data_IF_300343507309
#
_entry.id   IF_300343507309
#
_cell.length_a   1.000
_cell.length_b   1.000
_cell.length_c   1.000
_cell.angle_alpha   90.00
_cell.angle_beta   90.00
_cell.angle_gamma   90.00
#
_symmetry.space_group_name_H-M   'P 1'
#
loop_
_entity.id
_entity.type
_entity.pdbx_description
1 polymer ?
#
# COMPACT_ATOMS: atom_id res chain seq x y z
N UNK A 1 -79.88 11.14 33.85
CA UNK A 1 -78.99 9.27 33.56
C UNK A 1 -77.45 10.01 33.02
N UNK A 2 -76.93 11.29 32.87
CA UNK A 2 -75.73 11.95 31.77
C UNK A 2 -74.14 12.03 32.63
N UNK A 3 -74.03 11.58 33.94
CA UNK A 3 -72.74 12.07 34.32
C UNK A 3 -72.27 11.35 34.77
N UNK A 4 -72.43 9.80 34.52
CA UNK A 4 -71.87 8.39 34.86
C UNK A 4 -71.23 7.87 34.20
N UNK A 5 -71.58 7.85 32.84
CA UNK A 5 -71.18 7.38 32.01
C UNK A 5 -69.55 7.84 31.30
N UNK A 6 -69.59 8.69 31.60
CA UNK A 6 -68.72 9.46 30.60
C UNK A 6 -67.41 9.06 32.18
N UNK A 7 -67.30 9.14 33.27
CA UNK A 7 -66.48 8.95 34.10
C UNK A 7 -65.81 7.43 34.01
N UNK A 8 -66.78 6.12 33.54
CA UNK A 8 -66.46 5.14 33.50
C UNK A 8 -65.47 5.14 32.22
N UNK A 9 -66.18 5.37 30.73
CA UNK A 9 -65.40 5.73 29.65
C UNK A 9 -63.84 6.41 29.68
N UNK A 10 -63.75 7.33 30.21
CA UNK A 10 -62.75 7.70 30.49
C UNK A 10 -61.37 7.03 31.44
N UNK A 11 -61.94 6.35 32.53
CA UNK A 11 -61.48 5.57 33.30
C UNK A 11 -61.05 3.85 32.24
N UNK A 12 -61.92 3.56 31.56
CA UNK A 12 -61.65 2.30 30.87
C UNK A 12 -60.45 2.78 29.54
N UNK A 13 -60.45 3.91 29.06
CA UNK A 13 -59.50 4.67 28.49
C UNK A 13 -58.07 4.60 28.67
N UNK A 14 -58.51 4.91 30.05
CA UNK A 14 -56.88 5.39 31.04
C UNK A 14 -56.16 3.80 31.36
N UNK A 15 -57.06 3.10 31.90
CA UNK A 15 -56.54 1.50 31.70
C UNK A 15 -56.19 0.86 30.58
N UNK A 16 -56.79 0.92 29.28
CA UNK A 16 -56.19 0.64 28.00
C UNK A 16 -55.01 1.09 28.10
N UNK A 17 -54.81 2.63 27.86
CA UNK A 17 -53.27 3.03 27.73
C UNK A 17 -52.40 2.99 28.58
N UNK A 18 -52.73 2.87 29.40
CA UNK A 18 -51.60 2.02 30.73
C UNK A 18 -51.52 0.27 30.54
N UNK A 19 -52.30 -0.56 30.12
CA UNK A 19 -51.77 -1.87 29.57
C UNK A 19 -51.20 -1.91 28.03
N UNK A 20 -51.55 -1.03 27.33
CA UNK A 20 -50.58 -0.58 25.99
C UNK A 20 -49.20 -0.42 26.45
N UNK A 21 -48.55 0.38 27.41
CA UNK A 21 -47.66 0.84 28.04
C UNK A 21 -46.38 -1.02 28.19
N UNK A 22 -46.75 -1.61 28.69
CA UNK A 22 -46.56 -3.48 28.50
C UNK A 22 -45.51 -4.08 27.55
N UNK A 23 -45.55 -3.57 26.38
CA UNK A 23 -44.55 -3.58 25.23
C UNK A 23 -42.97 -3.61 25.50
N UNK A 24 -42.46 -4.64 26.24
CA UNK A 24 -40.97 -4.34 26.79
C UNK A 24 -40.36 -4.65 25.19
N UNK A 25 -39.85 -2.93 25.30
CA UNK A 25 -38.98 -2.41 24.10
C UNK A 25 -38.06 -3.80 23.86
N UNK A 26 -38.41 -4.36 23.12
CA UNK A 26 -37.09 -5.33 22.26
C UNK A 26 -36.01 -4.60 21.33
N UNK A 27 -35.21 -4.02 22.47
CA UNK A 27 -34.07 -2.96 21.83
C UNK A 27 -33.77 -4.23 20.92
N UNK A 28 -33.64 -3.73 19.60
CA UNK A 28 -33.04 -4.25 18.99
C UNK A 28 -31.38 -3.67 19.14
N UNK A 29 -30.52 -4.79 19.58
CA UNK A 29 -28.85 -4.45 19.72
C UNK A 29 -28.36 -4.75 18.96
N UNK A 30 -28.28 -3.79 17.90
CA UNK A 30 -27.75 -2.80 16.42
C UNK A 30 -26.14 -3.62 16.82
N UNK A 31 -26.03 -4.94 16.91
CA UNK A 31 -24.50 -5.32 16.67
C UNK A 31 -23.93 -4.96 16.11
N UNK A 32 -22.99 -4.31 16.68
CA UNK A 32 -21.87 -4.07 15.54
C UNK A 32 -21.01 -4.99 15.33
N UNK A 33 -20.84 -4.97 13.86
CA UNK A 33 -20.06 -6.12 12.98
C UNK A 33 -18.73 -6.12 13.40
N UNK A 34 -18.21 -7.04 13.99
CA UNK A 34 -16.94 -7.74 14.76
C UNK A 34 -16.10 -7.55 13.52
N UNK A 35 -15.34 -6.80 13.48
CA UNK A 35 -14.19 -6.28 12.55
C UNK A 35 -12.52 -7.22 12.99
N UNK A 36 -12.06 -7.55 12.14
CA UNK A 36 -10.75 -7.52 12.24
C UNK A 36 -9.93 -6.96 11.51
N UNK A 37 -8.47 -5.98 12.55
CA UNK A 37 -7.61 -5.22 11.40
C UNK A 37 -6.46 -5.82 11.56
N UNK A 38 -5.88 -5.57 10.30
CA UNK A 38 -4.42 -6.26 10.35
C UNK A 38 -3.70 -4.79 9.80
N UNK A 39 -2.27 -4.64 10.18
CA UNK A 39 -1.64 -3.75 9.45
C UNK A 39 -0.20 -4.52 9.70
N UNK A 40 0.42 -4.63 8.31
CA UNK A 40 2.42 -4.98 8.19
C UNK A 40 2.83 -3.79 8.57
N UNK A 41 3.81 -3.68 9.20
CA UNK A 41 4.91 -1.91 9.79
C UNK A 41 5.82 -2.66 9.17
N UNK A 42 6.45 -2.06 8.67
CA UNK A 42 8.13 -2.00 8.12
C UNK A 42 9.14 -1.61 9.53
N UNK A 43 10.59 -2.46 9.74
CA UNK A 43 11.35 -2.10 10.67
C UNK A 43 12.04 -0.53 10.64
N UNK A 44 12.18 0.06 9.59
CA UNK A 44 12.73 1.00 9.64
C UNK A 44 11.28 2.08 10.14
N UNK A 45 11.64 3.51 9.89
CA UNK A 45 11.20 4.85 10.20
C UNK A 45 10.67 5.19 8.55
N UNK A 46 9.73 6.29 9.00
CA UNK A 46 8.67 6.55 8.00
C UNK A 46 9.68 7.37 6.87
N UNK A 47 9.58 7.52 5.67
CA UNK A 47 10.41 8.12 4.44
C UNK A 47 9.35 9.25 3.77
N UNK A 48 10.17 10.79 3.64
CA UNK A 48 9.59 11.56 2.85
C UNK A 48 8.87 10.90 1.46
N UNK A 49 7.73 11.41 1.52
CA UNK A 49 6.92 11.40 0.38
C UNK A 49 7.41 12.20 -1.14
N UNK A 50 8.06 13.24 -0.79
CA UNK A 50 8.34 14.03 -1.65
C UNK A 50 9.97 13.65 -2.18
N UNK A 51 10.64 12.91 -1.12
CA UNK A 51 11.52 12.33 -1.71
C UNK A 51 11.65 11.14 -2.43
N UNK A 52 10.47 10.21 -2.05
CA UNK A 52 10.29 8.94 -2.93
C UNK A 52 9.54 9.08 -4.27
N UNK A 53 8.97 10.46 -4.42
CA UNK A 53 8.92 10.69 -5.93
C UNK A 53 9.70 11.19 -6.68
N UNK A 54 10.76 11.98 -6.17
CA UNK A 54 12.30 12.12 -6.92
C UNK A 54 12.00 10.39 -7.47
N UNK A 55 12.59 9.48 -6.28
CA UNK A 55 13.51 8.12 -6.87
C UNK A 55 12.10 7.35 -7.96
N UNK A 56 11.12 7.68 -7.01
CA UNK A 56 9.69 6.80 -8.79
C UNK A 56 10.08 7.40 -9.99
N UNK A 57 10.17 9.03 -9.72
CA UNK A 57 10.60 9.42 -11.51
C UNK A 57 12.10 9.20 -12.24
N UNK A 58 12.84 9.10 -11.33
CA UNK A 58 14.21 8.52 -11.88
C UNK A 58 13.79 6.80 -12.11
N UNK A 59 13.11 6.25 -12.03
CA UNK A 59 13.45 4.67 -12.31
C UNK A 59 13.16 4.42 -13.82
N UNK A 60 12.30 5.95 -14.09
CA UNK A 60 11.82 5.80 -15.75
C UNK A 60 12.83 6.70 -16.78
N UNK A 61 13.30 7.77 -16.42
CA UNK A 61 14.76 8.34 -16.47
C UNK A 61 15.56 8.74 -15.82
N UNK A 62 16.56 8.85 -15.54
CA UNK A 62 17.87 9.29 -15.12
C UNK A 62 17.65 10.79 -14.91
N UNK A 63 16.98 11.48 -16.06
CA UNK A 63 17.03 12.91 -16.06
C UNK A 63 15.78 13.88 -15.51
N UNK A 64 14.91 12.72 -14.89
CA UNK A 64 13.48 13.09 -14.82
C UNK A 64 13.67 13.55 -12.94
N UNK A 65 15.01 12.92 -12.27
CA UNK A 65 15.04 13.49 -11.31
C UNK A 65 15.40 14.30 -11.13
N UNK A 66 16.37 14.84 -12.11
CA UNK A 66 16.73 16.41 -12.05
C UNK A 66 15.92 17.83 -12.30
N UNK A 67 14.67 17.54 -13.57
CA UNK A 67 14.13 18.08 -13.55
C UNK A 67 12.79 18.29 -12.48
N UNK A 68 12.91 17.27 -11.90
CA UNK A 68 11.54 17.42 -10.40
C UNK A 68 12.36 18.22 -9.58
N UNK A 69 13.23 18.39 -9.24
CA UNK A 69 14.39 19.53 -8.24
C UNK A 69 13.92 20.38 -8.75
N UNK A 70 14.20 20.41 -10.13
CA UNK A 70 14.61 21.87 -10.71
C UNK A 70 13.11 22.48 -10.43
N UNK A 71 12.10 21.64 -11.10
CA UNK A 71 10.11 22.28 -10.84
C UNK A 71 10.15 22.92 -9.20
N UNK A 72 10.43 21.84 -8.59
CA UNK A 72 10.44 22.16 -7.04
C UNK A 72 10.59 23.31 -6.61
N UNK A 73 12.27 23.66 -6.89
CA UNK A 73 13.06 24.61 -6.65
C UNK A 73 12.41 26.23 -7.23
N UNK A 74 11.75 26.08 -8.31
CA UNK A 74 11.29 26.91 -9.47
C UNK A 74 10.07 27.93 -8.91
N UNK A 75 9.32 26.56 -7.67
CA UNK A 75 8.02 26.54 -7.31
C UNK A 75 7.46 27.37 -5.99
N UNK A 76 6.90 29.12 -6.06
CA UNK A 76 6.47 29.25 -5.33
C UNK A 76 6.25 28.67 -4.02
N UNK A 77 6.57 29.01 -2.33
CA UNK A 77 6.25 28.63 -1.22
C UNK A 77 5.17 28.39 -0.72
N UNK A 78 4.06 29.29 -1.67
CA UNK A 78 2.85 29.47 -1.12
C UNK A 78 1.73 28.97 -1.77
N UNK A 79 1.50 28.18 -1.78
CA UNK A 79 0.18 27.46 -2.11
C UNK A 79 -0.58 26.84 -0.87
N UNK A 80 -1.99 27.78 -0.92
CA UNK A 80 -2.35 27.63 0.19
C UNK A 80 -2.82 26.55 0.53
N UNK A 81 -3.15 25.20 0.02
CA UNK A 81 -3.38 24.16 0.09
C UNK A 81 -2.55 23.10 0.58
N UNK A 82 -1.15 23.61 0.64
CA UNK A 82 -0.03 23.09 1.30
C UNK A 82 0.21 22.87 3.06
N UNK A 83 -1.11 23.27 3.67
CA UNK A 83 -0.85 23.20 5.00
C UNK A 83 -0.81 21.52 5.26
N UNK A 84 -1.99 21.07 4.20
CA UNK A 84 -2.42 19.46 4.83
C UNK A 84 -1.39 18.57 4.08
N UNK A 85 -1.29 17.49 4.78
CA UNK A 85 -0.65 16.12 4.13
C UNK A 85 -1.25 15.75 2.90
N UNK A 86 -2.36 15.91 2.53
CA UNK A 86 -3.33 15.71 1.40
C UNK A 86 -3.17 16.62 0.53
N UNK A 87 -2.83 18.23 1.29
CA UNK A 87 -2.58 18.88 0.10
C UNK A 87 -0.90 19.20 -0.64
N UNK A 88 0.01 18.42 0.50
CA UNK A 88 1.23 18.26 -0.20
C UNK A 88 1.43 17.16 -1.00
N UNK A 89 0.76 15.94 -0.80
CA UNK A 89 0.41 14.95 -1.75
C UNK A 89 0.63 15.43 -3.27
N UNK A 90 -0.88 15.77 -3.19
CA UNK A 90 -1.61 16.69 -4.26
C UNK A 90 -0.26 17.63 -5.47
N UNK A 91 0.25 18.48 -4.25
CA UNK A 91 1.30 19.23 -5.37
C UNK A 91 2.30 18.41 -5.51
N UNK A 92 3.01 17.00 -4.43
CA UNK A 92 3.78 16.56 -5.03
C UNK A 92 3.51 15.30 -6.52
N UNK A 93 2.28 15.12 -6.32
CA UNK A 93 1.83 14.18 -7.56
C UNK A 93 1.52 15.10 -8.68
N UNK A 94 1.15 16.58 -8.84
CA UNK A 94 1.06 17.44 -9.98
C UNK A 94 2.29 17.72 -10.24
N UNK A 95 3.16 18.04 -9.48
CA UNK A 95 4.73 18.21 -10.19
C UNK A 95 5.74 16.97 -10.74
N UNK A 96 5.21 15.40 -10.57
CA UNK A 96 5.30 14.43 -10.62
C UNK A 96 4.64 14.02 -12.46
N UNK A 97 3.40 14.65 -12.34
CA UNK A 97 2.83 13.73 -13.26
C UNK A 97 2.82 15.21 -14.63
N UNK A 98 3.91 16.86 -14.63
CA UNK A 98 4.05 17.43 -14.98
C UNK A 98 5.62 16.94 -16.02
N UNK A 99 5.65 15.63 -15.51
CA UNK A 99 7.40 15.50 -15.99
C UNK A 99 6.91 14.03 -16.96
N UNK A 100 5.67 13.18 -16.51
CA UNK A 100 5.01 12.07 -16.93
C UNK A 100 4.10 11.84 -18.26
N UNK A 101 4.32 10.86 -18.94
CA UNK A 101 3.20 10.56 -19.64
C UNK A 101 2.37 10.26 -19.37
N UNK A 102 0.69 10.19 -19.58
CA UNK A 102 -0.69 10.26 -18.90
C UNK A 102 -0.47 8.53 -18.75
N UNK A 103 -0.43 7.64 -19.46
CA UNK A 103 -0.43 5.93 -18.89
C UNK A 103 0.44 5.93 -17.56
N UNK A 104 1.82 6.48 -17.64
CA UNK A 104 2.74 6.57 -16.56
C UNK A 104 2.34 7.36 -15.37
N UNK A 105 1.60 8.36 -15.56
CA UNK A 105 0.61 8.82 -14.41
C UNK A 105 0.27 8.16 -13.00
N UNK A 106 -0.82 6.90 -13.74
CA UNK A 106 -1.18 6.32 -12.97
C UNK A 106 -1.04 5.58 -12.24
N UNK A 107 0.48 4.69 -12.43
CA UNK A 107 1.57 4.03 -12.08
C UNK A 107 2.16 4.47 -10.82
N UNK A 108 2.52 6.05 -11.47
CA UNK A 108 3.08 7.09 -10.41
C UNK A 108 2.65 6.95 -9.26
N UNK A 109 1.21 7.73 -8.99
CA UNK A 109 0.53 7.59 -8.17
C UNK A 109 0.12 5.83 -7.24
N UNK A 110 -0.36 5.19 -7.79
CA UNK A 110 0.07 3.66 -7.66
C UNK A 110 1.23 3.13 -6.64
N UNK A 111 2.43 3.45 -6.96
CA UNK A 111 3.61 3.11 -6.56
C UNK A 111 4.24 3.94 -5.74
N UNK A 112 3.76 5.34 -5.16
CA UNK A 112 3.83 5.95 -4.27
C UNK A 112 2.95 5.76 -2.81
N UNK A 113 1.82 5.50 -3.39
CA UNK A 113 0.86 5.51 -2.47
C UNK A 113 1.50 3.89 -1.58
N UNK A 114 1.87 2.76 -2.68
CA UNK A 114 2.49 1.82 -2.03
C UNK A 114 3.63 2.26 -1.55
N UNK A 115 4.49 3.23 -1.48
CA UNK A 115 5.62 3.05 -0.91
C UNK A 115 6.86 2.69 -1.37
N UNK A 116 7.05 2.13 -2.83
CA UNK A 116 7.84 1.16 -3.19
C UNK A 116 9.09 1.83 -3.15
N UNK A 117 9.28 3.24 -3.44
CA UNK A 117 10.68 3.64 -3.12
C UNK A 117 11.05 3.75 -1.91
N UNK A 118 10.66 3.44 -0.95
CA UNK A 118 10.80 3.42 0.61
C UNK A 118 12.10 2.72 0.84
N UNK A 119 12.37 1.53 0.15
CA UNK A 119 13.64 0.94 0.84
C UNK A 119 15.01 1.59 -0.33
N UNK A 120 14.86 2.34 -1.52
CA UNK A 120 15.88 3.40 -1.86
C UNK A 120 16.25 4.11 -1.08
N UNK A 121 15.54 5.03 -0.08
CA UNK A 121 15.61 5.72 0.66
C UNK A 121 16.30 5.58 2.22
N UNK A 122 16.13 4.34 2.79
CA UNK A 122 16.85 3.68 3.61
C UNK A 122 18.11 3.18 3.13
N UNK A 123 18.47 2.83 2.16
CA UNK A 123 19.70 2.10 1.74
C UNK A 123 20.53 3.76 1.42
N UNK A 124 20.08 4.63 1.34
CA UNK A 124 20.76 6.32 1.76
C UNK A 124 21.20 6.49 2.68
N UNK A 125 20.12 6.28 4.01
CA UNK A 125 20.25 6.43 4.99
C UNK A 125 21.74 5.76 5.65
N UNK A 126 21.99 4.26 5.44
CA UNK A 126 22.97 3.72 5.91
C UNK A 126 24.17 4.48 4.85
N UNK A 127 24.09 4.61 3.89
CA UNK A 127 25.73 5.60 3.06
C UNK A 127 25.63 6.67 3.56
N UNK A 128 24.37 7.32 4.46
CA UNK A 128 24.97 8.48 4.84
C UNK A 128 25.36 8.59 6.69
N UNK A 129 25.50 7.49 6.99
CA UNK A 129 26.02 6.96 8.31
C UNK A 129 27.00 6.57 8.33
N UNK A 130 27.43 5.34 6.94
CA UNK A 130 28.98 5.29 6.69
C UNK A 130 29.74 6.24 6.16
N UNK A 131 29.29 7.27 5.24
CA UNK A 131 30.02 8.62 5.10
C UNK A 131 30.13 9.82 6.52
N UNK A 132 29.46 9.53 7.41
CA UNK A 132 29.40 10.35 8.61
C UNK A 132 30.96 9.69 9.82
N UNK A 133 30.60 8.24 9.68
CA UNK A 133 31.38 7.49 10.53
C UNK A 133 32.72 7.47 10.09
N UNK A 134 33.13 7.63 8.86
CA UNK A 134 34.62 7.64 7.98
C UNK A 134 35.07 9.17 8.67
N UNK A 135 34.56 10.00 9.31
CA UNK A 135 35.38 11.06 9.79
C UNK A 135 34.59 11.54 11.46
N UNK A 136 34.90 10.77 12.40
CA UNK A 136 33.98 10.94 13.46
C UNK A 136 34.55 12.77 13.40
N UNK A 137 33.16 13.41 14.96
CA UNK A 137 33.89 14.50 14.93
C UNK A 137 34.74 14.76 16.34
N UNK A 138 35.90 15.46 16.05
CA UNK A 138 36.53 15.64 17.48
C UNK A 138 35.59 16.12 18.78
N UNK A 139 34.99 15.52 19.33
CA UNK A 139 34.51 15.49 20.35
C UNK A 139 35.47 16.48 21.53
N UNK A 140 35.38 18.07 21.17
CA UNK A 140 36.16 19.23 21.99
C UNK A 140 35.71 18.98 23.89
N UNK A 141 35.04 17.90 24.25
CA UNK A 141 34.80 18.18 25.69
C UNK A 141 35.83 17.02 26.37
N UNK A 142 36.85 16.33 25.59
CA UNK A 142 37.82 15.75 26.62
C UNK A 142 39.24 16.37 26.55
N UNK A 143 39.73 17.64 26.31
CA UNK A 143 40.47 18.43 26.43
C UNK A 143 41.08 18.90 27.63
N UNK A 144 40.34 18.69 28.76
CA UNK A 144 40.72 18.96 30.25
C UNK A 144 41.32 17.58 30.96
N UNK A 145 42.27 17.24 30.71
CA UNK A 145 43.39 16.74 31.55
C UNK A 145 44.53 16.53 30.56
N UNK A 146 45.41 16.87 30.07
CA UNK A 146 46.56 16.53 29.92
C UNK A 146 47.75 16.58 31.09
N UNK A 147 47.77 15.78 31.92
CA UNK A 147 49.15 14.99 31.99
C UNK A 147 48.65 13.40 32.60
N UNK A 148 49.99 12.62 31.70
CA UNK A 148 49.96 11.97 32.41
C UNK A 148 50.51 10.61 30.87
N UNK A 149 51.10 10.32 30.37
CA UNK A 149 52.04 9.17 29.61
C UNK A 149 51.65 8.18 29.70
N UNK A 150 51.39 7.13 28.28
CA UNK A 150 51.03 6.17 28.93
C UNK A 150 50.35 5.38 27.31
N UNK A 151 51.33 5.04 26.66
CA UNK A 151 51.50 3.56 25.99
C UNK A 151 50.84 3.68 24.52
N UNK A 152 51.33 3.11 23.71
CA UNK A 152 50.24 2.67 22.69
C UNK A 152 49.40 1.73 22.67
N UNK A 153 47.78 1.40 22.47
CA UNK A 153 47.10 0.49 22.51
C UNK A 153 46.35 0.66 20.95
N UNK A 154 47.08 0.06 19.79
CA UNK A 154 46.15 -0.41 18.64
C UNK A 154 44.91 -1.17 19.40
N UNK A 155 43.76 -0.32 19.39
CA UNK A 155 42.61 -0.80 19.17
C UNK A 155 41.87 0.16 18.66
N UNK A 156 41.97 0.36 17.62
CA UNK A 156 40.52 0.90 16.45
C UNK A 156 39.92 -0.29 16.37
N UNK A 157 38.74 0.15 17.50
CA UNK A 157 37.47 -0.75 17.44
C UNK A 157 37.28 0.19 16.75
N UNK A 158 36.44 -0.33 14.85
CA UNK A 158 35.93 -0.32 14.12
C UNK A 158 34.50 -0.13 14.77
N UNK A 159 33.38 0.56 14.85
CA UNK A 159 32.20 0.52 15.36
C UNK A 159 31.76 0.05 14.34
N UNK A 160 31.78 -1.53 13.58
CA UNK A 160 30.90 -1.64 12.59
C UNK A 160 29.20 -1.91 13.51
N UNK A 161 28.71 -0.65 12.60
CA UNK A 161 27.31 -0.37 12.65
C UNK A 161 26.35 -1.69 13.21
N UNK A 162 25.91 -1.87 14.43
CA UNK A 162 25.14 -2.84 14.79
C UNK A 162 24.32 -3.17 13.74
N UNK A 163 24.04 -4.74 12.93
CA UNK A 163 23.59 -4.94 11.71
C UNK A 163 21.75 -5.27 12.20
N UNK A 164 21.50 -4.35 13.58
CA UNK A 164 20.40 -4.32 14.16
C UNK A 164 19.31 -3.18 14.21
N UNK A 165 20.72 -2.16 13.52
CA UNK A 165 19.98 -0.39 13.64
C UNK A 165 19.43 -0.04 11.88
N UNK A 166 19.04 -1.21 11.22
CA UNK A 166 18.28 -1.19 9.82
C UNK A 166 17.49 -0.04 9.99
N UNK A 167 17.14 1.33 9.54
CA UNK A 167 16.26 1.69 9.45
C UNK A 167 15.96 3.15 10.30
N UNK A 168 16.90 3.21 11.44
CA UNK A 168 17.09 4.80 12.39
C UNK A 168 17.61 5.86 11.22
N UNK A 169 17.16 6.97 11.09
CA UNK A 169 17.78 8.22 10.43
C UNK A 169 18.77 8.77 11.27
N UNK A 170 19.68 8.82 10.18
CA UNK A 170 20.98 9.52 10.69
C UNK A 170 21.06 10.23 11.42
N UNK A 171 21.40 11.23 12.54
CA UNK A 171 21.51 12.16 13.70
C UNK A 171 22.26 13.46 12.66
N UNK A 172 21.59 14.29 13.25
CA UNK A 172 22.05 15.83 11.91
C UNK A 172 23.54 16.01 12.90
N UNK A 173 24.36 15.86 12.07
CA UNK A 173 25.86 16.14 12.47
C UNK A 173 25.70 17.91 12.67
N UNK A 174 26.16 18.39 13.73
CA UNK A 174 26.13 19.65 14.83
C UNK A 174 25.14 20.40 14.63
N UNK A 175 23.62 19.65 13.86
CA UNK A 175 22.47 20.28 13.72
C UNK A 175 22.21 21.01 12.98
N UNK A 176 23.09 20.42 11.36
CA UNK A 176 23.54 20.70 10.20
C UNK A 176 22.71 19.46 9.12
N UNK A 177 21.85 20.15 8.52
CA UNK A 177 20.73 18.73 7.59
C UNK A 177 21.16 18.24 6.42
N UNK A 178 22.35 19.21 5.89
CA UNK A 178 22.55 18.80 4.66
C UNK A 178 24.52 18.83 4.24
N UNK A 179 25.40 17.95 3.78
CA UNK A 179 26.89 17.92 4.02
C UNK A 179 26.90 17.40 2.25
N UNK A 180 28.20 17.69 2.26
CA UNK A 180 29.08 17.03 0.63
C UNK A 180 30.18 16.13 1.25
N UNK A 181 30.13 15.16 1.11
CA UNK A 181 31.25 14.36 1.31
C UNK A 181 32.47 13.62 -0.41
N UNK A 182 33.30 14.17 0.09
CA UNK A 182 34.14 14.59 -1.37
C UNK A 182 35.43 13.56 -1.09
N UNK A 183 35.04 12.31 -0.15
CA UNK A 183 36.06 11.05 0.28
C UNK A 183 37.52 11.28 0.96
N UNK A 184 37.79 12.68 0.95
CA UNK A 184 38.42 12.73 2.06
C UNK A 184 38.19 13.84 2.69
N UNK A 185 36.97 14.66 3.04
CA UNK A 185 36.59 15.57 3.50
C UNK A 185 34.62 15.72 3.46
N UNK A 186 34.44 15.94 4.65
CA UNK A 186 32.82 16.62 4.74
C UNK A 186 32.58 17.79 5.29
N UNK A 187 31.97 18.74 4.13
CA UNK A 187 31.75 20.11 3.90
C UNK A 187 30.25 20.02 4.57
N UNK A 188 29.97 20.79 5.68
CA UNK A 188 28.89 21.31 6.01
C UNK A 188 27.95 23.05 5.77
N UNK A 189 28.94 23.33 5.27
CA UNK A 189 28.22 24.84 4.70
C UNK A 189 29.10 24.81 3.35
N UNK A 190 28.24 25.65 2.22
CA UNK A 190 28.34 25.46 1.24
C UNK A 190 29.76 26.89 0.60
N UNK A 191 29.78 27.95 1.67
CA UNK A 191 31.05 28.48 1.58
C UNK A 191 32.49 27.84 1.51
N UNK A 192 32.46 26.94 2.47
CA UNK A 192 33.79 26.16 2.55
C UNK A 192 34.28 25.09 1.09
N UNK A 193 32.82 24.36 0.80
CA UNK A 193 32.62 23.86 -0.65
C UNK A 193 33.34 24.45 -1.31
N UNK A 194 33.10 25.85 -1.24
CA UNK A 194 33.44 26.91 -3.10
C UNK A 194 35.03 27.26 -2.85
N UNK A 195 35.39 27.58 -1.84
CA UNK A 195 36.78 27.51 -1.61
C UNK A 195 37.76 25.90 -2.20
N UNK A 196 37.12 25.02 -1.63
CA UNK A 196 37.33 23.35 -2.03
C UNK A 196 37.50 23.56 -3.45
N UNK A 197 36.25 23.68 -4.21
CA UNK A 197 36.22 23.37 -5.76
C UNK A 197 37.14 24.29 -6.62
N UNK A 198 37.42 25.81 -6.02
CA UNK A 198 38.59 27.20 -6.31
C UNK A 198 39.99 26.30 -6.41
N UNK A 199 39.95 25.43 -5.56
CA UNK A 199 41.90 24.72 -5.27
C UNK A 199 42.32 23.95 -6.44
N UNK A 200 43.05 24.25 -7.19
CA UNK A 200 43.35 23.38 -7.94
C UNK A 200 44.63 22.46 -7.81
N UNK A 201 44.02 21.01 -8.15
CA UNK A 201 44.50 19.79 -7.35
C UNK A 201 45.50 19.01 -8.39
N UNK A 202 46.94 19.16 -7.90
CA UNK A 202 47.87 18.36 -8.66
C UNK A 202 47.51 16.97 -8.83
N UNK A 203 48.15 16.53 -9.76
CA UNK A 203 47.09 15.14 -10.11
C UNK A 203 48.17 14.12 -9.52
N UNK A 204 49.10 14.47 -8.35
CA UNK A 204 50.18 13.67 -7.41
C UNK A 204 49.73 13.47 -6.26
N UNK A 205 49.07 13.93 -5.01
CA UNK A 205 49.09 14.24 -4.34
C UNK A 205 47.52 13.62 -3.19
N UNK A 206 46.77 13.09 -4.12
CA UNK A 206 45.44 12.46 -2.98
C UNK A 206 45.68 11.04 -3.77
N UNK A 207 46.10 10.50 -2.69
CA UNK A 207 45.67 9.08 -2.64
C UNK A 207 44.48 8.66 -1.50
N UNK A 208 43.42 9.58 -1.43
CA UNK A 208 42.24 9.92 -0.86
C UNK A 208 41.49 8.91 -1.81
N UNK A 209 40.78 7.85 -1.43
CA UNK A 209 39.75 7.28 -1.71
C UNK A 209 38.13 7.75 -2.38
N UNK A 210 38.38 8.41 -3.19
CA UNK A 210 37.06 8.58 -3.61
C UNK A 210 35.51 8.26 -3.00
N UNK A 211 34.48 8.88 -2.44
CA UNK A 211 33.57 7.99 -2.46
C UNK A 211 33.10 6.80 -3.59
N UNK A 212 32.88 5.98 -3.23
CA UNK A 212 32.27 4.61 -3.81
C UNK A 212 31.01 5.03 -4.61
N UNK A 213 30.87 5.03 -5.78
CA UNK A 213 29.29 5.45 -6.69
C UNK A 213 28.89 4.10 -7.24
N UNK A 214 27.62 4.31 -7.28
CA UNK A 214 26.81 2.90 -7.19
C UNK A 214 26.13 3.19 -8.70
N UNK A 215 25.40 1.90 -9.38
CA UNK A 215 24.55 2.46 -10.60
C UNK A 215 23.37 3.42 -10.62
N UNK A 216 22.87 3.15 -9.53
CA UNK A 216 21.64 3.76 -9.08
C UNK A 216 22.07 5.05 -8.29
N UNK A 217 23.07 5.61 -8.40
CA UNK A 217 23.37 7.13 -7.95
C UNK A 217 23.10 7.97 -8.75
N UNK A 218 22.34 9.54 -8.37
CA UNK A 218 21.95 10.42 -9.41
C UNK A 218 23.35 10.97 -9.37
N UNK A 219 23.64 11.07 -10.68
CA UNK A 219 24.75 12.00 -11.07
C UNK A 219 24.59 13.06 -12.22
N UNK A 220 24.72 14.10 -11.91
CA UNK A 220 24.24 15.23 -12.75
C UNK A 220 25.02 14.80 -14.15
N UNK A 221 23.71 15.64 -15.27
CA UNK A 221 24.10 15.63 -16.60
C UNK A 221 25.12 16.03 -17.05
N UNK A 222 25.50 17.01 -16.34
CA UNK A 222 26.70 18.00 -16.97
C UNK A 222 27.80 17.49 -16.57
N UNK A 223 28.41 16.81 -15.63
CA UNK A 223 29.39 15.99 -14.73
C UNK A 223 30.51 15.64 -15.63
N UNK A 224 31.80 15.71 -15.55
CA UNK A 224 32.43 15.32 -16.60
C UNK A 224 33.12 14.07 -16.14
N UNK A 225 33.84 13.28 -17.13
CA UNK A 225 34.39 11.72 -16.42
C UNK A 225 36.21 12.33 -16.16
N UNK A 226 36.17 12.02 -15.19
CA UNK A 226 37.80 12.74 -13.84
C UNK A 226 37.66 13.33 -13.17
N UNK A 227 36.72 14.34 -13.33
CA UNK A 227 36.49 15.19 -12.49
C UNK A 227 36.53 14.03 -10.85
N UNK A 228 36.73 14.92 -9.80
CA UNK A 228 36.54 15.25 -8.44
C UNK A 228 35.41 14.62 -8.02
N UNK A 229 34.63 13.69 -7.51
CA UNK A 229 33.45 12.98 -7.25
C UNK A 229 33.00 13.79 -5.51
N UNK A 230 32.01 14.51 -5.52
CA UNK A 230 31.36 15.14 -4.53
C UNK A 230 29.43 14.88 -4.68
N UNK A 231 29.39 14.01 -3.63
CA UNK A 231 28.14 13.49 -2.78
C UNK A 231 27.64 14.21 -2.17
N UNK A 232 26.30 14.87 -2.61
CA UNK A 232 25.31 15.44 -1.21
C UNK A 232 24.55 14.96 -0.96
N UNK A 233 24.67 14.88 0.23
CA UNK A 233 23.37 14.01 1.31
C UNK A 233 22.80 15.48 2.12
N UNK A 234 21.38 14.77 1.13
CA UNK A 234 20.31 16.21 2.21
C UNK A 234 19.29 15.70 1.06
N UNK A 235 17.87 16.35 2.01
CA UNK A 235 16.21 16.46 1.66
C UNK A 235 15.86 17.66 0.71
N UNK A 236 15.65 17.30 -0.58
CA UNK A 236 14.68 18.29 -0.98
C UNK A 236 13.71 19.08 -0.51
N UNK A 237 13.74 19.90 -0.66
CA UNK A 237 12.83 20.93 0.18
C UNK A 237 13.69 21.76 1.17
N UNK A 238 14.67 21.22 1.72
CA UNK A 238 15.40 22.34 2.39
C UNK A 238 16.55 23.30 2.61
N UNK A 239 16.00 24.13 3.03
CA UNK A 239 17.02 25.60 2.60
C UNK A 239 18.54 25.37 2.07
N UNK A 240 19.14 24.55 3.11
CA UNK A 240 20.73 24.00 2.75
C UNK A 240 20.58 23.26 1.77
N UNK A 241 20.06 22.29 1.49
CA UNK A 241 19.83 21.27 -0.12
C UNK A 241 19.77 22.31 -1.58
N UNK A 242 19.25 23.39 -1.76
CA UNK A 242 19.28 24.13 -2.72
C UNK A 242 20.63 25.05 -2.75
N UNK A 243 20.98 25.68 -1.40
CA UNK A 243 22.21 26.44 -1.75
C UNK A 243 23.46 25.69 -2.16
N UNK A 244 23.74 24.48 -1.36
CA UNK A 244 24.43 23.20 -2.40
C UNK A 244 23.67 22.54 -3.53
N UNK A 245 23.15 22.30 -4.08
CA UNK A 245 22.95 22.39 -5.10
C UNK A 245 23.04 23.30 -6.09
N UNK A 246 22.35 24.28 -6.09
CA UNK A 246 23.30 25.65 -7.05
C UNK A 246 24.84 25.74 -7.10
N UNK A 247 25.44 25.73 -6.33
CA UNK A 247 26.83 25.61 -6.02
C UNK A 247 27.75 24.38 -7.21
N UNK A 248 26.95 22.96 -6.78
CA UNK A 248 27.33 21.93 -7.41
C UNK A 248 27.12 21.98 -8.96
N UNK A 249 26.11 22.25 -9.68
CA UNK A 249 25.48 22.70 -10.69
C UNK A 249 26.40 23.14 -11.19
N UNK A 250 26.35 24.39 -11.02
CA UNK A 250 28.02 25.50 -11.61
C UNK A 250 28.67 24.85 -11.75
N UNK A 251 29.69 24.19 -10.68
CA UNK A 251 30.65 23.97 -10.35
C UNK A 251 30.59 22.35 -11.54
N UNK A 252 29.57 21.72 -11.44
CA UNK A 252 29.67 20.60 -12.99
C UNK A 252 29.83 21.34 -13.94
N UNK A 253 28.80 22.22 -13.89
CA UNK A 253 29.29 22.67 -16.01
C UNK A 253 30.47 23.20 -15.70
N UNK A 254 31.17 23.75 -15.28
CA UNK A 254 32.50 24.53 -15.49
C UNK A 254 33.46 23.24 -15.54
N UNK A 255 32.93 21.82 -15.08
CA UNK A 255 33.79 20.75 -15.38
C UNK A 255 34.68 20.32 -13.71
N UNK A 256 34.78 21.11 -12.66
CA UNK A 256 35.53 21.17 -11.60
C UNK A 256 35.06 20.02 -11.02
N UNK A 257 33.27 19.19 -10.85
CA UNK A 257 32.97 17.83 -10.33
C UNK A 257 32.33 17.56 -10.88
N UNK A 258 32.13 15.94 -10.42
CA UNK A 258 31.15 14.81 -10.36
C UNK A 258 30.23 14.95 -9.21
N UNK A 259 28.98 15.99 -9.67
CA UNK A 259 28.19 16.08 -8.54
C UNK A 259 27.04 14.72 -8.69
N UNK A 260 26.61 14.14 -7.70
CA UNK A 260 26.01 13.22 -7.36
C UNK A 260 25.49 13.81 -6.04
N UNK A 261 24.04 13.25 -6.43
CA UNK A 261 22.92 13.64 -5.08
C UNK A 261 22.46 11.77 -4.44
N UNK A 262 22.70 12.05 -2.84
CA UNK A 262 21.62 11.15 -2.21
C UNK A 262 20.79 11.38 -1.30
N UNK A 263 19.86 11.37 -1.44
CA UNK A 263 18.30 12.02 -0.68
C UNK A 263 18.41 11.35 0.51
N UNK A 264 18.58 12.55 1.89
CA UNK A 264 18.32 11.44 3.18
C UNK A 264 18.13 13.10 3.79
N UNK A 265 16.86 13.08 4.90
CA UNK A 265 16.73 13.44 5.90
C UNK A 265 17.11 12.97 6.84
N UNK A 266 18.16 13.57 8.21
CA UNK A 266 18.41 13.18 9.54
C UNK A 266 17.43 13.67 10.40
N UNK A 267 17.29 13.35 11.40
CA UNK A 267 16.77 13.56 12.65
C UNK A 267 17.25 14.50 13.30
N UNK A 268 15.41 15.54 13.26
CA UNK A 268 15.45 16.63 13.93
C UNK A 268 16.05 18.29 12.60
N UNK A 269 15.70 17.60 11.53
CA UNK A 269 15.66 18.18 10.46
C UNK A 269 14.40 18.52 9.63
N UNK A 270 13.17 17.94 10.03
CA UNK A 270 11.77 18.10 10.24
C UNK A 270 11.20 19.60 9.60
N UNK A 271 11.85 20.15 10.80
CA UNK A 271 11.42 21.62 10.99
C UNK A 271 11.97 22.31 9.79
N UNK A 272 13.18 21.85 9.56
CA UNK A 272 14.03 22.77 8.46
C UNK A 272 13.35 22.52 6.75
N UNK A 273 12.82 21.36 6.85
CA UNK A 273 12.17 21.07 5.46
C UNK A 273 11.18 21.69 5.38
N UNK A 274 10.92 22.48 4.08
CA UNK A 274 9.79 22.95 3.84
C UNK A 274 8.32 22.19 3.71
N UNK A 275 7.29 23.13 3.95
CA UNK A 275 6.12 22.39 4.20
C UNK A 275 5.67 20.94 4.58
N UNK A 276 6.00 20.27 2.84
CA UNK A 276 5.72 18.96 2.28
C UNK A 276 6.74 18.40 2.22
N UNK A 277 8.30 18.45 2.71
CA UNK A 277 9.69 17.91 2.73
C UNK A 277 9.60 16.75 4.09
N UNK A 278 8.63 17.01 5.05
CA UNK A 278 8.65 16.02 6.10
C UNK A 278 7.15 15.13 5.95
N UNK A 279 6.82 15.27 5.09
CA UNK A 279 5.49 14.14 4.99
C UNK A 279 5.66 12.95 4.48
N UNK A 280 5.05 12.03 5.27
CA UNK A 280 5.43 10.53 5.60
C UNK A 280 6.71 10.15 6.48
N UNK A 281 7.31 10.92 6.77
CA UNK A 281 8.35 10.74 7.87
C UNK A 281 7.96 10.39 9.85
N UNK A 282 6.55 9.68 9.59
CA UNK A 282 6.08 9.66 11.13
C UNK A 282 5.75 8.38 11.09
N UNK A 283 6.34 7.88 12.30
CA UNK A 283 6.03 6.21 12.88
C UNK A 283 6.60 5.51 11.67
N UNK A 284 6.63 4.22 12.44
CA UNK A 284 6.79 2.98 11.80
C UNK A 284 6.16 3.04 10.41
N UNK A 285 6.69 2.43 9.14
CA UNK A 285 5.87 2.98 7.89
C UNK A 285 4.83 1.53 7.53
N UNK A 286 3.70 1.52 7.59
CA UNK A 286 3.07 0.68 7.47
C UNK A 286 2.85 0.30 5.90
N UNK A 287 3.45 -1.17 5.15
CA UNK A 287 3.45 -1.22 3.86
C UNK A 287 2.38 -1.85 3.18
N UNK A 288 2.16 -1.75 1.97
CA UNK A 288 1.05 -2.11 0.98
C UNK A 288 1.15 -3.70 0.49
N UNK A 289 0.59 -4.03 -0.30
CA UNK A 289 1.04 -5.17 -0.95
C UNK A 289 1.01 -6.80 -0.27
N UNK A 290 0.13 -6.79 0.57
CA UNK A 290 0.00 -8.01 1.13
C UNK A 290 -1.06 -8.37 1.06
N UNK A 291 -1.70 -9.66 1.57
CA UNK A 291 -3.10 -10.60 1.19
C UNK A 291 -3.21 -10.71 3.48
N UNK A 292 -4.36 -10.98 3.55
CA UNK A 292 -4.59 -11.35 4.86
C UNK A 292 -6.27 -12.31 4.70
N UNK A 293 -5.28 -13.71 5.44
CA UNK A 293 -6.56 -13.90 5.39
C UNK A 293 -6.83 -14.89 6.87
N UNK A 294 -8.28 -15.35 6.79
CA UNK A 294 -8.87 -16.02 7.99
C UNK A 294 -9.06 -17.10 7.78
N UNK A 295 -8.24 -17.97 8.05
CA UNK A 295 -8.20 -19.21 8.03
C UNK A 295 -9.10 -19.88 9.00
N UNK A 296 -9.72 -21.05 8.89
CA UNK A 296 -10.99 -21.83 9.83
C UNK A 296 -10.31 -22.81 9.98
N UNK A 297 -9.94 -23.14 11.60
CA UNK A 297 -8.72 -24.07 11.83
C UNK A 297 -10.14 -25.50 11.83
N UNK A 298 -10.74 -25.62 12.11
CA UNK A 298 -11.18 -26.23 12.85
C UNK A 298 -12.56 -26.94 11.35
N UNK A 299 -11.71 -27.47 10.18
CA UNK A 299 -12.72 -27.95 9.14
C UNK A 299 -13.06 -29.63 9.29
N UNK A 300 -13.05 -29.88 10.58
CA UNK A 300 -12.89 -31.35 10.98
C UNK A 300 -14.75 -32.05 11.35
N UNK A 301 -15.24 -30.81 12.28
CA UNK A 301 -16.86 -31.31 12.65
C UNK A 301 -18.35 -30.82 11.28
N UNK A 302 -17.30 -30.88 10.61
CA UNK A 302 -17.84 -30.63 8.78
C UNK A 302 -17.88 -32.15 8.31
N UNK A 303 -17.82 -33.21 8.85
CA UNK A 303 -18.10 -34.14 8.82
C UNK A 303 -18.97 -34.71 7.48
N UNK A 304 -18.66 -35.13 6.22
CA UNK A 304 -19.06 -34.59 5.07
C UNK A 304 -20.93 -36.34 5.61
N UNK A 305 -21.58 -36.21 5.28
CA UNK A 305 -22.52 -37.02 5.50
C UNK A 305 -22.93 -37.54 4.08
N UNK A 306 -22.16 -38.81 3.73
CA UNK A 306 -22.24 -39.97 2.68
C UNK A 306 -23.12 -40.89 2.55
N UNK A 307 -23.93 -40.84 3.43
CA UNK A 307 -24.39 -41.53 3.98
C UNK A 307 -26.19 -41.53 3.50
N UNK A 308 -26.71 -40.74 2.96
CA UNK A 308 -27.83 -40.53 2.43
C UNK A 308 -27.75 -40.42 0.51
N UNK A 309 -27.43 -41.30 0.06
CA UNK A 309 -27.63 -41.98 -1.33
C UNK A 309 -29.38 -42.12 -1.20
N UNK A 310 -30.25 -40.80 -1.48
CA UNK A 310 -31.29 -40.57 -2.07
C UNK A 310 -31.11 -40.98 -3.60
N UNK A 311 -31.64 -41.75 -4.58
CA UNK A 311 -31.53 -41.81 -6.04
C UNK A 311 -32.89 -40.77 -6.29
N UNK A 312 -32.43 -40.00 -7.42
CA UNK A 312 -33.11 -39.11 -7.74
C UNK A 312 -34.04 -38.25 -7.28
N UNK A 313 -33.73 -37.14 -7.04
CA UNK A 313 -34.31 -36.07 -6.70
C UNK A 313 -34.80 -35.35 -8.09
N UNK A 314 -35.53 -35.15 -8.90
CA UNK A 314 -35.70 -33.63 -9.65
C UNK A 314 -36.07 -32.80 -8.79
N UNK A 315 -35.26 -31.86 -8.92
CA UNK A 315 -35.39 -30.48 -8.23
C UNK A 315 -36.63 -29.68 -9.50
N UNK A 316 -37.88 -30.23 -8.24
CA UNK A 316 -39.48 -29.50 -8.34
C UNK A 316 -39.27 -28.61 -8.06
N UNK A 317 -39.53 -27.74 -7.97
CA UNK A 317 -39.95 -25.85 -7.97
C UNK A 317 -39.13 -25.20 -6.53
N UNK A 318 -38.49 -24.31 -6.36
CA UNK A 318 -37.52 -23.48 -4.92
C UNK A 318 -38.33 -23.42 -4.31
N UNK A 319 -39.54 -23.25 -4.50
CA UNK A 319 -40.96 -23.13 -3.42
C UNK A 319 -41.21 -24.24 -2.76
N UNK A 320 -40.84 -25.30 -2.93
CA UNK A 320 -40.98 -26.43 -2.10
C UNK A 320 -39.81 -27.27 -1.54
N UNK A 321 -38.55 -26.11 -0.98
CA UNK A 321 -38.19 -26.48 0.09
C UNK A 321 -38.33 -26.90 1.42
N UNK A 322 -38.03 -28.10 1.47
CA UNK A 322 -38.42 -28.95 3.02
C UNK A 322 -39.10 -27.84 4.10
N UNK A 323 -40.43 -26.64 4.16
CA UNK A 323 -40.29 -25.92 5.25
C UNK A 323 -40.45 -26.25 6.85
N UNK A 324 -40.14 -27.92 6.74
CA UNK A 324 -40.62 -28.30 8.22
C UNK A 324 -39.11 -28.75 8.90
N UNK A 325 -38.02 -28.80 7.65
CA UNK A 325 -36.76 -28.45 8.20
C UNK A 325 -36.52 -27.66 9.34
N UNK A 326 -35.80 -27.85 10.46
CA UNK A 326 -35.46 -26.84 11.43
C UNK A 326 -34.05 -25.88 11.03
N UNK A 327 -34.43 -24.13 10.98
CA UNK A 327 -33.28 -23.73 10.66
C UNK A 327 -32.70 -22.66 11.94
N UNK A 328 -31.84 -23.44 12.67
CA UNK A 328 -31.28 -22.61 14.31
C UNK A 328 -32.76 -22.45 15.35
N UNK A 329 -33.37 -23.53 15.43
CA UNK A 329 -34.52 -23.29 16.36
C UNK A 329 -36.10 -23.34 15.63
N UNK A 330 -35.95 -22.69 14.29
CA UNK A 330 -37.14 -22.52 13.71
C UNK A 330 -37.69 -23.35 13.19
N UNK A 331 -38.88 -23.80 13.25
CA UNK A 331 -39.98 -24.88 12.41
C UNK A 331 -40.59 -23.76 11.82
N UNK A 332 -40.09 -23.44 10.04
CA UNK A 332 -40.66 -22.00 9.50
C UNK A 332 -42.17 -22.50 8.71
N UNK A 333 -42.42 -24.04 8.61
CA UNK A 333 -43.90 -24.26 7.98
C UNK A 333 -44.38 -23.96 9.07
N UNK A 334 -44.32 -24.20 10.40
CA UNK A 334 -45.55 -24.25 11.36
C UNK A 334 -45.53 -22.45 11.70
N UNK A 335 -44.27 -21.64 11.60
CA UNK A 335 -44.30 -20.09 11.85
C UNK A 335 -45.99 -19.98 10.52
N UNK A 336 -45.54 -20.42 8.88
CA UNK A 336 -46.10 -19.82 8.43
C UNK A 336 -47.60 -20.79 8.48
N UNK A 337 -47.89 -21.79 8.91
CA UNK A 337 -49.23 -22.25 9.26
C UNK A 337 -50.11 -20.75 10.30
N UNK A 338 -49.29 -20.49 11.15
CA UNK A 338 -50.12 -20.17 12.41
C UNK A 338 -49.92 -18.59 12.23
N UNK A 339 -49.07 -17.79 11.54
CA UNK A 339 -48.94 -16.57 10.78
C UNK A 339 -48.82 -16.37 9.09
N UNK A 340 -49.86 -16.54 8.39
CA UNK A 340 -50.19 -16.57 6.82
C UNK A 340 -49.79 -14.95 6.42
N UNK A 341 -50.48 -14.01 7.34
CA UNK A 341 -50.03 -12.80 6.92
C UNK A 341 -49.11 -12.21 6.55
N UNK A 342 -48.11 -12.77 7.04
CA UNK A 342 -46.36 -12.54 7.17
C UNK A 342 -45.37 -13.07 6.28
N UNK A 343 -45.89 -13.55 5.34
CA UNK A 343 -44.98 -14.54 4.49
C UNK A 343 -44.16 -14.15 4.06
N UNK A 344 -44.11 -13.17 3.71
CA UNK A 344 -42.77 -12.20 2.41
C UNK A 344 -41.92 -11.91 3.63
N UNK A 345 -42.36 -11.71 4.98
CA UNK A 345 -41.45 -10.82 6.02
C UNK A 345 -39.84 -12.41 7.02
N UNK A 346 -41.32 -13.71 7.03
CA UNK A 346 -41.36 -14.92 7.30
C UNK A 346 -40.21 -15.15 6.38
N UNK A 347 -40.25 -15.61 4.85
CA UNK A 347 -39.22 -16.01 4.15
C UNK A 347 -37.97 -14.97 4.24
N UNK A 348 -37.91 -13.50 4.20
CA UNK A 348 -36.99 -12.71 4.28
C UNK A 348 -35.69 -12.94 5.40
N UNK A 349 -36.69 -13.23 6.48
CA UNK A 349 -36.16 -13.60 7.61
C UNK A 349 -35.61 -14.96 7.46
N UNK A 350 -35.86 -16.26 7.21
CA UNK A 350 -35.20 -17.14 6.65
C UNK A 350 -34.04 -16.93 5.82
N UNK A 351 -33.78 -16.18 5.09
CA UNK A 351 -33.22 -15.42 4.30
C UNK A 351 -31.91 -15.11 4.96
N UNK A 352 -32.21 -14.03 5.64
CA UNK A 352 -31.01 -13.57 6.83
C UNK A 352 -30.78 -14.53 7.55
N UNK A 353 -31.59 -15.50 8.16
CA UNK A 353 -30.51 -16.50 9.12
C UNK A 353 -29.74 -17.25 8.40
N UNK A 354 -30.16 -17.68 6.85
CA UNK A 354 -29.31 -18.35 5.94
C UNK A 354 -27.74 -17.72 5.74
N UNK A 355 -28.12 -16.58 5.54
CA UNK A 355 -26.66 -15.68 5.10
C UNK A 355 -26.32 -15.51 6.31
N UNK A 356 -26.56 -15.08 7.32
CA UNK A 356 -25.72 -14.54 8.54
C UNK A 356 -24.99 -15.46 9.12
N UNK A 357 -24.94 -16.72 8.73
CA UNK A 357 -23.78 -17.49 9.64
C UNK A 357 -23.36 -18.87 8.93
N UNK A 358 -22.02 -19.04 8.81
CA UNK A 358 -21.69 -20.54 8.09
C UNK A 358 -22.37 -21.57 8.52
N UNK A 359 -22.35 -22.27 7.59
CA UNK A 359 -23.69 -23.16 7.96
C UNK A 359 -22.53 -23.96 8.21
N UNK A 360 -23.30 -25.45 9.01
CA UNK A 360 -22.33 -26.46 9.86
C UNK A 360 -22.73 -28.17 8.73
N UNK A 361 -23.69 -27.55 7.94
CA UNK A 361 -23.45 -29.02 7.43
C UNK A 361 -23.74 -28.61 5.82
N UNK A 362 -23.11 -28.62 4.83
CA UNK A 362 -22.95 -28.86 3.63
C UNK A 362 -23.28 -30.41 3.14
N UNK A 363 -24.18 -30.92 2.44
CA UNK A 363 -24.24 -32.08 1.41
C UNK A 363 -23.14 -31.72 0.63
N UNK A 364 -22.81 -33.24 0.59
CA UNK A 364 -21.64 -33.25 -0.98
C UNK A 364 -22.32 -32.98 -2.41
N UNK A 365 -22.97 -32.84 -2.23
CA UNK A 365 -23.68 -33.10 -3.82
C UNK A 365 -23.82 -31.16 -3.69
N UNK A 366 -24.05 -30.81 -3.03
CA UNK A 366 -24.44 -29.38 -3.35
C UNK A 366 -23.57 -28.34 -3.60
N UNK A 367 -21.53 -29.23 -3.42
CA UNK A 367 -20.50 -28.34 -3.64
C UNK A 367 -20.31 -28.77 -5.45
N UNK A 368 -21.06 -29.93 -5.94
CA UNK A 368 -20.49 -30.33 -7.19
C UNK A 368 -20.60 -29.20 -8.30
N UNK A 369 -21.94 -28.34 -8.35
CA UNK A 369 -22.59 -27.27 -9.14
C UNK A 369 -21.67 -26.05 -8.91
N UNK A 370 -21.60 -25.94 -7.66
CA UNK A 370 -20.79 -24.42 -6.59
C UNK A 370 -20.02 -23.81 -7.24
N UNK A 371 -19.13 -24.18 -8.61
CA UNK A 371 -18.58 -23.61 -9.04
C UNK A 371 -18.80 -22.50 -10.55
N UNK A 372 -20.21 -23.29 -11.27
CA UNK A 372 -20.94 -23.13 -12.16
C UNK A 372 -22.17 -22.05 -11.74
N UNK A 373 -22.36 -22.49 -10.48
CA UNK A 373 -23.47 -21.10 -9.83
C UNK A 373 -22.80 -20.00 -9.34
N UNK A 374 -22.03 -20.21 -8.91
CA UNK A 374 -20.96 -19.16 -8.99
C UNK A 374 -20.56 -18.09 -9.68
N UNK A 375 -20.04 -18.43 -11.04
CA UNK A 375 -20.11 -18.22 -11.87
C UNK A 375 -21.27 -17.13 -12.70
N UNK A 376 -22.11 -18.21 -12.66
CA UNK A 376 -23.90 -17.32 -12.98
C UNK A 376 -23.80 -16.70 -12.80
N UNK A 377 -23.47 -16.43 -10.71
CA UNK A 377 -24.40 -15.14 -10.27
C UNK A 377 -23.25 -13.85 -10.53
N UNK A 378 -21.95 -14.00 -10.78
CA UNK A 378 -21.20 -13.29 -11.49
C UNK A 378 -21.39 -12.63 -12.50
N UNK A 379 -21.28 -13.49 -13.14
CA UNK A 379 -21.97 -12.71 -15.12
C UNK A 379 -23.00 -12.43 -14.88
N UNK A 380 -24.17 -12.68 -13.97
CA UNK A 380 -25.47 -12.28 -13.97
C UNK A 380 -25.59 -10.16 -12.78
N UNK A 381 -24.46 -10.48 -12.61
CA UNK A 381 -24.89 -9.60 -11.55
C UNK A 381 -24.13 -8.25 -12.73
N UNK A 382 -24.78 -6.94 -11.83
CA UNK A 382 -24.87 -5.07 -12.71
C UNK A 382 -23.21 -4.70 -12.28
N UNK A 383 -22.48 -5.72 -11.24
CA UNK A 383 -20.91 -5.40 -11.71
C UNK A 383 -20.58 -6.74 -11.19
N UNK A 384 -19.87 -7.26 -12.37
CA UNK A 384 -19.11 -8.76 -12.42
C UNK A 384 -17.84 -8.99 -11.50
N UNK A 385 -16.96 -7.94 -11.79
CA UNK A 385 -15.91 -7.36 -10.63
C UNK A 385 -15.75 -7.66 -9.49
N UNK A 386 -16.84 -6.47 -9.10
CA UNK A 386 -17.16 -6.11 -7.53
C UNK A 386 -17.92 -7.81 -7.05
N UNK A 387 -18.94 -8.16 -8.10
CA UNK A 387 -19.58 -9.00 -7.19
C UNK A 387 -18.22 -10.25 -7.16
N UNK A 388 -17.61 -10.50 -7.87
CA UNK A 388 -16.42 -11.20 -7.82
C UNK A 388 -15.75 -11.31 -6.57
N UNK A 389 -15.10 -10.29 -6.67
CA UNK A 389 -14.49 -9.64 -5.25
C UNK A 389 -15.05 -10.16 -3.92
N UNK A 390 -16.15 -9.72 -3.81
CA UNK A 390 -17.21 -10.03 -2.66
C UNK A 390 -17.43 -11.23 -2.34
N UNK A 391 -17.78 -12.15 -3.48
CA UNK A 391 -17.44 -13.74 -3.44
C UNK A 391 -16.41 -14.12 -2.89
N UNK A 392 -15.21 -14.09 -3.63
CA UNK A 392 -14.15 -14.53 -3.19
C UNK A 392 -13.52 -14.04 -1.87
N UNK A 393 -13.99 -12.79 -1.35
CA UNK A 393 -13.09 -12.52 0.18
C UNK A 393 -14.16 -12.79 1.11
N UNK A 394 -15.19 -13.23 0.77
CA UNK A 394 -16.44 -14.18 1.67
C UNK A 394 -16.83 -15.58 1.58
N UNK A 395 -16.41 -16.28 0.53
CA UNK A 395 -16.73 -17.21 0.12
C UNK A 395 -17.49 -18.20 0.66
N UNK A 396 -17.18 -18.25 2.36
CA UNK A 396 -17.32 -19.43 3.11
C UNK A 396 -18.78 -18.76 3.65
N UNK A 397 -19.08 -17.80 3.89
CA UNK A 397 -20.10 -17.52 4.53
C UNK A 397 -21.37 -17.32 3.17
N UNK A 398 -21.12 -17.35 2.20
CA UNK A 398 -21.94 -16.95 1.32
C UNK A 398 -22.14 -18.76 0.40
N UNK A 399 -21.64 -19.52 0.17
CA UNK A 399 -21.84 -20.61 0.15
C UNK A 399 -22.94 -21.10 0.03
N UNK A 400 -23.71 -21.34 1.23
CA UNK A 400 -25.34 -21.90 1.83
C UNK A 400 -26.24 -21.17 0.73
N UNK A 401 -25.92 -19.73 0.56
CA UNK A 401 -27.01 -18.90 -0.60
C UNK A 401 -26.67 -19.63 -1.98
N UNK A 402 -25.05 -19.92 -2.36
CA UNK A 402 -24.83 -20.25 -3.90
C UNK A 402 -25.60 -21.24 -4.61
N UNK A 403 -25.39 -22.62 -3.18
CA UNK A 403 -25.97 -23.93 -3.35
C UNK A 403 -27.17 -24.00 -3.77
N UNK A 404 -28.10 -23.15 -3.44
CA UNK A 404 -29.40 -22.78 -4.15
C UNK A 404 -30.01 -22.67 -5.01
N UNK A 405 -29.06 -21.99 -6.15
CA UNK A 405 -29.01 -20.81 -7.01
C UNK A 405 -29.40 -22.04 -8.14
N UNK A 406 -30.64 -22.01 -8.41
CA UNK A 406 -30.56 -23.08 -9.93
C UNK A 406 -29.95 -21.99 -11.09
N UNK A 407 -28.84 -23.74 -11.65
CA UNK A 407 -28.40 -23.52 -13.08
C UNK A 407 -28.77 -23.23 -13.82
N UNK A 408 -28.75 -22.64 -14.76
CA UNK A 408 -29.05 -22.50 -16.50
C UNK A 408 -28.30 -23.35 -16.94
N UNK A 409 -28.83 -24.30 -18.22
CA UNK A 409 -28.62 -25.24 -19.07
C UNK A 409 -27.48 -24.59 -19.80
N UNK A 410 -27.90 -22.81 -20.47
CA UNK A 410 -27.16 -22.58 -21.10
C UNK A 410 -25.62 -22.00 -20.75
N UNK A 411 -25.41 -21.75 -19.71
CA UNK A 411 -24.06 -21.32 -18.90
C UNK A 411 -23.57 -22.46 -18.10
N UNK A 412 -23.79 -23.51 -18.21
CA UNK A 412 -23.39 -25.05 -18.00
C UNK A 412 -22.48 -25.32 -19.19
N UNK A 413 -23.10 -25.54 -20.39
CA UNK A 413 -22.80 -25.30 -22.10
C UNK A 413 -21.97 -24.66 -22.28
N UNK A 414 -21.81 -23.41 -21.95
CA UNK A 414 -20.49 -22.99 -22.30
C UNK A 414 -19.52 -22.44 -21.40
N UNK A 415 -19.51 -23.05 -19.93
CA UNK A 415 -18.68 -23.47 -19.38
C UNK A 415 -18.00 -24.97 -19.81
N UNK A 416 -19.01 -25.44 -20.11
CA UNK A 416 -18.38 -26.87 -20.84
C UNK A 416 -17.34 -26.88 -22.02
N UNK A 417 -17.96 -26.16 -22.64
CA UNK A 417 -17.28 -25.89 -23.94
C UNK A 417 -15.75 -24.73 -23.65
N UNK A 418 -15.65 -23.55 -22.89
CA UNK A 418 -14.69 -23.42 -22.82
C UNK A 418 -13.56 -24.30 -21.80
N UNK A 419 -13.54 -25.06 -20.95
CA UNK A 419 -13.34 -26.00 -20.28
C UNK A 419 -12.27 -26.77 -21.16
N UNK A 420 -13.39 -26.97 -22.30
CA UNK A 420 -11.92 -27.51 -23.48
C UNK A 420 -10.75 -27.14 -23.96
N UNK A 421 -10.50 -25.96 -23.42
CA UNK A 421 -9.15 -25.18 -23.61
C UNK A 421 -8.56 -25.02 -22.37
N UNK A 422 -9.08 -24.96 -21.17
CA UNK A 422 -8.38 -24.81 -19.97
C UNK A 422 -9.05 -25.60 -19.03
N UNK A 423 -8.82 -26.98 -18.68
CA UNK A 423 -8.70 -27.97 -17.49
C UNK A 423 -9.60 -26.80 -16.32
N UNK A 424 -10.34 -27.47 -15.75
CA UNK A 424 -11.59 -27.04 -14.49
C UNK A 424 -10.17 -27.46 -13.14
N UNK A 425 -10.59 -25.96 -12.68
CA UNK A 425 -9.72 -25.80 -11.47
C UNK A 425 -8.23 -25.27 -11.67
N UNK A 426 -8.32 -24.75 -12.87
CA UNK A 426 -6.45 -24.18 -13.37
C UNK A 426 -6.35 -23.08 -13.52
N UNK A 427 -5.93 -21.99 -12.62
CA UNK A 427 -5.86 -20.49 -12.75
C UNK A 427 -4.79 -20.48 -13.83
N UNK A 428 -4.83 -19.30 -14.96
CA UNK A 428 -4.20 -19.07 -15.98
C UNK A 428 -3.90 -17.43 -16.08
N UNK A 429 -3.03 -16.71 -15.97
CA UNK A 429 -2.91 -14.82 -16.64
C UNK A 429 -1.93 -15.25 -16.94
N UNK A 430 -2.38 -14.15 -18.05
CA UNK A 430 -1.55 -13.62 -19.01
C UNK A 430 -1.67 -11.99 -19.16
N UNK A 431 -0.64 -10.92 -19.41
CA UNK A 431 -0.42 -9.75 -19.52
C UNK A 431 0.02 -10.34 -20.90
N UNK A 432 -0.90 -8.96 -21.98
CA UNK A 432 -0.58 -8.43 -23.33
C UNK A 432 -0.04 -9.86 -23.73
N UNK A 433 -0.79 -11.40 -23.96
CA UNK A 433 -0.25 -12.80 -24.72
C UNK A 433 1.15 -13.43 -23.73
N UNK A 434 1.96 -12.38 -23.13
CA UNK A 434 2.89 -13.46 -22.45
C UNK A 434 2.12 -14.18 -20.62
N UNK A 435 2.11 -15.37 -21.02
CA UNK A 435 1.52 -16.30 -19.92
C UNK A 435 2.56 -15.83 -18.54
N UNK A 436 1.77 -15.36 -17.26
CA UNK A 436 2.44 -15.03 -16.22
C UNK A 436 2.29 -16.62 -14.92
N UNK A 437 3.40 -16.89 -14.15
CA UNK A 437 2.71 -18.16 -13.51
C UNK A 437 2.16 -16.84 -11.89
N UNK A 438 1.05 -17.38 -11.77
CA UNK A 438 0.24 -16.62 -10.97
C UNK A 438 0.73 -16.92 -8.96
N UNK A 439 1.55 -18.05 -9.18
CA UNK A 439 2.63 -18.34 -7.91
C UNK A 439 3.48 -17.70 -7.62
N UNK A 440 4.36 -17.10 -8.38
CA UNK A 440 5.64 -16.44 -8.46
C UNK A 440 5.65 -14.98 -8.71
N UNK A 441 4.33 -14.61 -8.96
CA UNK A 441 4.24 -13.39 -9.10
C UNK A 441 3.29 -12.37 -7.77
N UNK A 442 4.21 -11.60 -7.15
CA UNK A 442 3.36 -10.39 -6.16
C UNK A 442 3.08 -9.39 -6.68
N UNK A 443 2.40 -8.10 -5.90
CA UNK A 443 2.32 -7.04 -6.41
C UNK A 443 3.51 -5.88 -6.80
N UNK A 444 4.57 -6.04 -6.42
CA UNK A 444 5.74 -5.06 -6.65
C UNK A 444 6.06 -5.42 -8.32
N UNK A 445 6.30 -7.09 -8.38
CA UNK A 445 6.49 -7.81 -9.62
C UNK A 445 5.45 -7.10 -10.81
N UNK A 446 3.68 -7.29 -10.05
CA UNK A 446 3.16 -7.00 -11.22
C UNK A 446 3.38 -5.60 -11.65
N UNK A 447 3.37 -4.73 -10.79
CA UNK A 447 3.81 -3.28 -10.66
C UNK A 447 4.88 -3.05 -12.17
N UNK A 448 6.07 -3.80 -11.74
CA UNK A 448 7.42 -4.03 -12.29
C UNK A 448 7.22 -4.49 -13.62
N UNK A 449 6.34 -5.10 -14.31
CA UNK A 449 5.98 -5.78 -15.61
C UNK A 449 5.22 -4.96 -15.99
N UNK A 450 4.12 -4.43 -15.72
CA UNK A 450 2.99 -3.25 -16.05
C UNK A 450 3.69 -1.70 -16.60
N UNK A 451 4.95 -1.80 -15.65
CA UNK A 451 5.92 -0.38 -15.81
C UNK A 451 6.62 -0.94 -17.01
N UNK A 452 7.19 -1.98 -17.36
CA UNK A 452 8.21 -2.10 -18.67
C UNK A 452 7.23 -2.29 -19.84
N UNK A 453 5.96 -2.55 -19.61
CA UNK A 453 4.85 -2.96 -20.79
C UNK A 453 4.88 -1.38 -21.76
N UNK A 454 4.50 -0.64 -20.26
CA UNK A 454 3.86 1.22 -20.32
C UNK A 454 5.01 1.80 -21.33
N UNK A 455 5.96 1.36 -20.72
CA UNK A 455 7.34 2.15 -21.21
C UNK A 455 7.44 2.00 -22.75
N UNK A 456 7.63 0.29 -23.35
CA UNK A 456 7.73 0.09 -23.98
C UNK A 456 6.86 0.31 -25.46
N UNK A 457 4.92 0.26 -24.52
CA UNK A 457 4.21 1.00 -25.58
C UNK A 457 4.60 2.59 -25.96
N UNK A 458 4.80 3.21 -25.01
CA UNK A 458 5.14 4.53 -25.23
C UNK A 458 6.34 5.04 -26.26
N UNK A 459 7.59 4.06 -26.57
CA UNK A 459 8.34 4.39 -27.33
C UNK A 459 7.97 3.56 -28.48
N UNK A 460 6.57 2.70 -28.96
CA UNK A 460 6.19 2.31 -29.89
C UNK A 460 5.24 3.35 -30.10
N UNK A 461 4.38 3.75 -29.46
CA UNK A 461 3.77 5.17 -29.81
C UNK A 461 4.63 6.44 -30.10
N UNK A 462 5.52 6.40 -30.07
CA UNK A 462 6.47 7.35 -30.76
C UNK A 462 7.28 7.41 -32.18
N UNK A 463 6.62 5.82 -32.28
CA UNK A 463 7.13 5.41 -33.48
C UNK A 463 6.10 5.23 -34.80
N UNK A 464 5.11 6.33 -33.69
CA UNK A 464 3.39 5.64 -34.91
C UNK A 464 3.32 4.35 -35.79
N UNK A 465 3.68 3.50 -34.73
CA UNK A 465 3.29 2.35 -34.77
C UNK A 465 2.17 2.02 -34.07
N UNK A 466 0.64 1.94 -34.21
CA UNK A 466 -0.48 1.80 -33.52
C UNK A 466 -0.47 0.74 -32.82
N UNK A 467 -0.39 0.82 -31.20
CA UNK A 467 -0.82 -0.46 -30.69
C UNK A 467 -2.35 -1.16 -30.98
N UNK A 468 -2.25 -2.01 -31.74
CA UNK A 468 -3.86 -2.61 -32.29
C UNK A 468 -4.47 -3.40 -30.86
N UNK A 469 -5.23 -3.08 -30.42
CA UNK A 469 -5.82 -4.22 -29.78
C UNK A 469 -6.48 -4.98 -30.34
N UNK A 470 -6.22 -6.51 -29.96
CA UNK A 470 -6.61 -7.43 -30.57
C UNK A 470 -7.74 -8.29 -29.81
#
# INVERSE_FOLDING_TARGET
MGTRFESVFCAIIILISLGAWGIGSVSAQNRRPKNVQVAVRAKWSGTPLLLEAGELLSRERKDHFWDFIDIWHHTEKDDIDSYTAKGCLKKIIKHGLSILSEPLASLFEFSLTLRSASPRLVLYRQLAEESLSSFPPVDENNSRNASGISEINDHVESKKSDPLNVGLNPKSPNGKCCWVDTGGALFFDAADLKIWLRTPRDSSRDSFQQPELFDFDHIHVDSIVGSPVAVLYGALGTDCFREFHVTLVEAAKEGNVKYVVRQVLPSGCEAETGRCGAVGTRDSLTLGGYGVELALKNMEYKAMDDSTIKKGVTLEDPRTEDLSQEVRGFIFSKILERRPELTSEIMAFRDYLLSSTISDTLDVWELKDLGHQTAQRIVHATDPLQSMQEINQNFPSVVSSLSRMKLNDSVKDEITANQRMIPPGKSLMALNGALVNIEDIDLYLMVDLVHQDLSLADHFSKLKVNYFHS
#
